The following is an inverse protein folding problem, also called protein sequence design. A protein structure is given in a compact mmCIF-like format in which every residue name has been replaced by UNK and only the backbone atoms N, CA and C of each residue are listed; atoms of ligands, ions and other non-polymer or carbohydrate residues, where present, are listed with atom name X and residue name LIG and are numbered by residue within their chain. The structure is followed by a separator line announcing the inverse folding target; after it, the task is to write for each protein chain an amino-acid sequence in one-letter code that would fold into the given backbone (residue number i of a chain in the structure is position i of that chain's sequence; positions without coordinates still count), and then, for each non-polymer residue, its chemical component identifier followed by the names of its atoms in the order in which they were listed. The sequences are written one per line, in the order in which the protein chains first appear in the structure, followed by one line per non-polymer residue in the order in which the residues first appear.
data_IF_227354545917
#
_entry.id   IF_227354545917
#
_cell.length_a   1.000
_cell.length_b   1.000
_cell.length_c   1.000
_cell.angle_alpha   90.00
_cell.angle_beta   90.00
_cell.angle_gamma   90.00
#
_symmetry.space_group_name_H-M   'P 1'
#
loop_
_entity.id
_entity.type
_entity.pdbx_description
1 polymer ?
#
# COMPACT_ATOMS: atom_id res chain seq x y z
N UNK A 1 -0.61 13.73 3.54
CA UNK A 1 -1.87 13.07 3.50
C UNK A 1 -2.68 13.36 4.25
N UNK A 2 -3.62 13.88 4.52
CA UNK A 2 -4.59 13.90 6.16
C UNK A 2 -4.67 13.24 6.83
N UNK A 3 -4.49 13.57 7.93
CA UNK A 3 -4.75 13.18 9.42
C UNK A 3 -5.93 12.31 9.24
N UNK A 4 -6.18 10.55 9.85
CA UNK A 4 -7.24 10.24 9.61
C UNK A 4 -7.64 9.44 8.54
N UNK A 5 -6.48 9.42 7.45
CA UNK A 5 -6.87 8.43 6.18
C UNK A 5 -6.50 6.98 6.28
N UNK A 6 -6.49 6.30 5.50
CA UNK A 6 -6.38 4.84 5.19
C UNK A 6 -5.51 4.93 3.99
N UNK A 7 -4.22 4.75 4.35
CA UNK A 7 -2.95 4.54 3.07
C UNK A 7 -2.81 2.60 2.99
N UNK A 8 -2.97 2.27 1.47
CA UNK A 8 -2.10 1.12 1.28
C UNK A 8 -0.82 1.60 0.67
N UNK A 9 0.30 0.69 0.97
CA UNK A 9 1.92 0.58 0.41
C UNK A 9 1.91 -0.87 -0.05
N UNK A 10 2.20 -0.74 -1.67
CA UNK A 10 2.66 -1.96 -2.22
C UNK A 10 4.14 -2.10 -2.13
N UNK A 11 4.91 -2.87 -1.24
CA UNK A 11 6.26 -2.97 -1.98
C UNK A 11 6.71 -2.70 -0.13
N UNK A 12 7.22 -3.05 0.57
CA UNK A 12 7.88 -2.70 2.21
C UNK A 12 9.41 -3.18 2.01
N UNK A 13 10.09 -2.83 0.89
CA UNK A 13 11.38 -2.59 1.27
C UNK A 13 12.17 -1.28 1.56
N UNK A 14 13.43 -0.60 1.60
CA UNK A 14 13.97 0.34 2.25
C UNK A 14 12.76 1.65 2.34
N UNK A 15 12.88 1.64 1.00
CA UNK A 15 11.72 3.06 0.71
C UNK A 15 10.50 2.68 1.05
N UNK A 16 9.59 1.42 0.74
CA UNK A 16 8.34 1.40 1.31
C UNK A 16 8.05 1.51 2.94
N UNK A 17 8.94 1.01 3.09
CA UNK A 17 8.95 1.51 5.38
C UNK A 17 9.30 2.81 5.21
N UNK A 18 9.99 4.00 4.60
CA UNK A 18 10.05 4.91 4.84
C UNK A 18 8.65 5.69 4.70
N UNK A 19 7.91 5.23 3.43
CA UNK A 19 6.31 5.44 3.33
C UNK A 19 5.83 5.35 4.99
N UNK A 20 6.00 3.83 5.02
CA UNK A 20 5.33 3.26 6.29
C UNK A 20 5.14 4.37 7.61
N UNK A 21 6.41 4.87 7.68
CA UNK A 21 7.06 5.75 8.91
C UNK A 21 6.62 6.88 8.25
N UNK A 22 6.37 7.57 7.19
CA UNK A 22 5.74 9.18 6.71
C UNK A 22 4.48 9.15 6.83
N UNK A 23 3.56 7.94 6.42
CA UNK A 23 2.09 8.03 6.90
C UNK A 23 1.91 7.72 8.32
N UNK A 24 2.61 7.20 9.12
CA UNK A 24 2.24 7.06 10.27
C UNK A 24 2.39 8.76 11.09
N UNK A 25 3.64 8.98 10.59
CA UNK A 25 3.95 11.10 10.93
C UNK A 25 3.36 11.50 11.04
N UNK A 26 2.15 11.92 9.41
CA UNK A 26 1.27 12.51 8.87
C UNK A 26 0.03 12.23 9.82
N UNK A 27 -0.04 11.04 10.51
CA UNK A 27 -1.50 10.85 11.21
C UNK A 27 -2.16 10.11 10.46
N UNK A 28 -1.83 8.99 9.40
CA UNK A 28 -3.12 7.69 8.92
C UNK A 28 -3.23 7.17 9.86
N UNK A 29 -4.84 6.98 9.98
CA UNK A 29 -5.48 6.54 11.00
C UNK A 29 -5.08 4.91 10.66
N UNK A 30 -4.82 4.39 9.60
CA UNK A 30 -4.86 2.52 8.96
C UNK A 30 -3.73 3.30 7.66
N UNK A 31 -3.02 1.79 8.18
CA UNK A 31 -1.80 1.40 7.09
C UNK A 31 -1.92 0.45 6.98
N UNK A 32 -1.91 -0.24 5.77
CA UNK A 32 -2.27 -1.32 4.78
C UNK A 32 -1.05 -1.67 3.99
N UNK A 33 -0.04 -2.25 4.44
CA UNK A 33 1.02 -2.92 3.96
C UNK A 33 0.97 -4.09 3.03
N UNK A 34 1.30 -3.92 1.87
CA UNK A 34 1.65 -5.22 1.04
C UNK A 34 3.15 -5.68 0.61
N UNK A 35 2.75 -6.63 0.80
CA UNK A 35 4.18 -7.59 -0.02
C UNK A 35 4.43 -8.84 0.07
N UNK A 36 4.89 -9.44 -0.83
CA UNK A 36 4.84 -11.11 -1.00
C UNK A 36 5.54 -11.63 0.22
N UNK A 37 7.14 -10.96 1.09
CA UNK A 37 7.31 -11.64 1.30
C UNK A 37 6.84 -10.73 3.46
N UNK A 38 6.76 -12.00 4.20
CA UNK A 38 6.23 -11.97 5.42
C UNK A 38 6.89 -11.11 6.53
N UNK A 39 8.55 -11.54 6.62
CA UNK A 39 9.53 -10.66 7.46
C UNK A 39 9.67 -9.63 7.14
N UNK A 40 8.98 -9.38 5.43
CA UNK A 40 9.29 -7.51 5.40
C UNK A 40 8.01 -6.81 5.89
N UNK A 41 7.19 -7.67 5.85
CA UNK A 41 5.92 -7.25 7.07
C UNK A 41 5.95 -7.49 8.00
N UNK A 42 6.27 -7.63 8.49
CA UNK A 42 6.81 -8.35 9.86
C UNK A 42 7.43 -6.96 10.87
N UNK A 43 8.73 -6.66 9.64
CA UNK A 43 9.28 -5.14 9.63
C UNK A 43 8.24 -4.15 9.93
N UNK A 44 7.26 -4.09 8.47
CA UNK A 44 6.28 -3.13 8.37
C UNK A 44 5.12 -2.55 9.22
N UNK A 45 4.98 -3.77 10.28
CA UNK A 45 4.21 -3.46 11.41
C UNK A 45 4.99 -2.68 12.52
N UNK A 46 5.85 -3.13 12.61
CA UNK A 46 7.16 -2.49 13.78
C UNK A 46 6.99 -1.11 13.34
N UNK A 47 7.24 -0.74 12.24
CA UNK A 47 7.27 0.91 11.99
C UNK A 47 6.20 1.08 11.97
N UNK A 48 4.96 0.80 11.46
CA UNK A 48 3.48 1.70 12.19
C UNK A 48 2.36 1.11 10.97
N UNK A 49 2.68 0.07 10.01
CA UNK A 49 1.96 -0.62 9.54
C UNK A 49 0.92 -0.99 10.63
N UNK A 50 -0.73 -0.71 9.94
CA UNK A 50 -1.85 -1.68 11.22
C UNK A 50 -1.97 -2.90 10.43
N UNK A 51 -2.35 -2.73 9.33
CA UNK A 51 -2.24 -4.37 9.14
C UNK A 51 -1.31 -4.82 7.70
N UNK A 52 -1.08 -5.83 7.52
CA UNK A 52 -0.04 -6.57 6.50
C UNK A 52 -0.65 -7.61 5.48
N UNK A 53 -0.68 -7.57 4.46
CA UNK A 53 -1.16 -8.16 3.47
C UNK A 53 -0.17 -9.03 2.71
N UNK A 54 -0.22 -10.26 2.62
CA UNK A 54 0.50 -11.09 1.22
C UNK A 54 -0.40 -11.35 0.18
N UNK A 55 -0.25 -10.46 -0.66
CA UNK A 55 -1.39 -11.01 -1.77
C UNK A 55 -1.48 -12.59 -2.42
N UNK A 56 -0.59 -13.58 -2.05
CA UNK A 56 -0.31 -14.71 -2.08
C UNK A 56 -1.39 -16.00 -1.39
N UNK A 57 -1.85 -14.98 -0.29
CA UNK A 57 -3.09 -16.03 0.61
C UNK A 57 -4.35 -15.33 -0.20
N UNK A 58 -4.67 -15.17 -1.18
CA UNK A 58 -5.58 -14.60 -1.58
C UNK A 58 -5.75 -15.55 -3.32
N UNK A 59 -7.28 -16.13 -3.47
CA UNK A 59 -7.18 -16.14 -4.73
C UNK A 59 -7.99 -15.42 -5.42
N UNK A 60 -8.03 -14.00 -5.39
CA UNK A 60 -8.20 -12.97 -5.79
C UNK A 60 -7.08 -11.58 -5.70
N UNK A 61 -7.25 -10.56 -6.76
CA UNK A 61 -6.83 -9.73 -6.99
C UNK A 61 -6.87 -8.36 -5.30
N UNK A 62 -5.33 -8.24 -5.09
CA UNK A 62 -5.18 -7.41 -4.18
C UNK A 62 -6.23 -6.37 -4.15
N UNK A 63 -6.74 -5.45 -4.94
CA UNK A 63 -7.36 -4.17 -5.42
C UNK A 63 -8.20 -5.02 -4.54
N UNK A 64 -8.94 -5.93 -4.66
CA UNK A 64 -10.35 -6.19 -4.41
C UNK A 64 -10.43 -6.78 -3.09
N UNK A 65 -9.48 -7.35 -2.36
CA UNK A 65 -9.16 -7.55 -1.17
C UNK A 65 -9.15 -6.50 -0.27
N UNK A 66 -8.86 -5.16 -0.91
CA UNK A 66 -8.30 -3.51 -0.18
C UNK A 66 -9.46 -3.15 0.09
N UNK A 67 -10.33 -3.14 -1.50
CA UNK A 67 -11.83 -2.60 -1.19
C UNK A 67 -12.91 -3.56 -0.10
N UNK A 68 -12.98 -4.59 -0.01
CA UNK A 68 -13.54 -5.09 0.98
C UNK A 68 -13.22 -5.20 2.11
N UNK A 69 -12.12 -4.75 2.76
CA UNK A 69 -11.46 -4.73 3.97
C UNK A 69 -11.72 -2.94 4.20
N UNK A 70 -11.74 -2.14 3.29
CA UNK A 70 -11.87 -0.51 3.75
C UNK A 70 -13.47 -0.12 3.21
N UNK A 71 -14.45 -0.83 2.80
CA UNK A 71 -15.33 -0.84 2.14
C UNK A 71 -15.67 -0.67 0.88
N UNK A 72 -14.87 0.73 0.34
CA UNK A 72 -14.46 1.78 -0.45
C UNK A 72 -13.53 1.71 -0.91
N UNK A 73 -12.07 1.12 -1.12
CA UNK A 73 -10.99 1.33 -1.12
C UNK A 73 -9.89 2.37 -0.48
N UNK A 74 -8.79 2.79 -0.64
CA UNK A 74 -8.07 3.56 0.31
C UNK A 74 -7.78 4.57 0.15
N UNK A 75 -7.33 5.87 1.01
CA UNK A 75 -7.75 7.30 0.51
C UNK A 75 -5.88 7.40 0.07
N UNK A 76 -4.77 7.00 0.29
CA UNK A 76 -4.06 6.90 -0.50
C UNK A 76 -2.85 5.78 -1.21
N UNK A 77 -3.00 5.40 -2.16
CA UNK A 77 -1.91 3.86 -2.57
C UNK A 77 -0.31 4.54 -2.80
N UNK A 78 0.57 3.69 -2.33
CA UNK A 78 1.48 3.93 -2.83
C UNK A 78 2.70 2.69 -3.56
N UNK A 79 2.63 2.98 -4.63
CA UNK A 79 3.49 1.98 -5.60
C UNK A 79 5.05 1.99 -5.70
N UNK A 80 5.70 1.35 -4.86
CA UNK A 80 7.04 1.14 -4.57
C UNK A 80 7.99 0.04 -4.74
N UNK A 81 7.84 -0.97 -5.85
CA UNK A 81 8.23 -1.97 -6.24
C UNK A 81 8.54 -1.97 -8.01
N UNK A 82 7.84 -1.32 -8.44
CA UNK A 82 7.79 -0.78 -9.94
C UNK A 82 7.47 -2.14 -10.92
N UNK A 83 7.15 -2.55 -10.77
CA UNK A 83 5.78 -3.71 -11.17
C UNK A 83 4.85 -2.74 -12.02
N UNK A 84 4.61 -3.36 -13.31
CA UNK A 84 3.15 -2.89 -13.95
C UNK A 84 1.70 -3.29 -13.44
N UNK A 85 1.79 -4.64 -12.94
CA UNK A 85 0.76 -5.48 -12.54
C UNK A 85 0.35 -4.33 -11.02
N UNK A 86 1.57 -3.93 -10.00
CA UNK A 86 1.46 -3.24 -8.92
C UNK A 86 0.86 -1.99 -8.80
N UNK A 87 1.34 -1.01 -10.27
CA UNK A 87 1.12 -0.42 -10.34
C UNK A 87 -0.66 0.14 -10.68
N UNK A 88 -0.88 -1.12 -11.36
CA UNK A 88 -2.53 -1.28 -11.95
C UNK A 88 -3.28 -1.51 -10.57
N UNK A 89 -2.84 -2.05 -9.75
CA UNK A 89 -3.24 -2.61 -8.52
C UNK A 89 -3.52 -1.57 -7.64
N UNK A 90 -2.50 -0.69 -7.30
CA UNK A 90 -2.33 0.27 -6.32
C UNK A 90 -3.20 1.23 -7.17
N UNK A 91 -3.41 2.02 -8.69
CA UNK A 91 -4.56 2.99 -9.06
C UNK A 91 -6.00 2.88 -8.75
N UNK A 92 -6.36 1.24 -8.92
CA UNK A 92 -7.50 0.11 -8.89
C UNK A 92 -8.17 0.34 -7.33
N UNK A 93 -6.92 0.46 -6.17
CA UNK A 93 -7.31 0.16 -5.08
C UNK A 93 -7.80 1.62 -4.44
N UNK A 94 -7.47 2.82 -5.01
CA UNK A 94 -8.13 3.84 -4.37
C UNK A 94 -9.31 4.66 -4.98
N UNK A 95 -10.25 5.16 -4.05
CA UNK A 95 -11.61 5.63 -4.06
C UNK A 95 -11.28 6.48 -5.00
N UNK A 96 -12.60 6.14 -5.96
CA UNK A 96 -13.07 7.16 -7.02
C UNK A 96 -13.16 8.74 -6.93
N UNK A 97 -13.21 9.03 -5.73
CA UNK A 97 -13.71 10.24 -5.24
C UNK A 97 -12.32 11.44 -5.06
N UNK A 98 -11.35 11.54 -5.33
CA UNK A 98 -10.50 12.57 -5.61
C UNK A 98 -9.03 11.89 -4.29
N UNK A 99 -8.68 10.83 -4.56
CA UNK A 99 -7.55 10.45 -3.53
C UNK A 99 -6.16 9.58 -4.83
N UNK A 100 -5.05 10.54 -4.09
CA UNK A 100 -3.82 10.22 -5.30
C UNK A 100 -3.02 8.53 -4.79
N UNK A 101 -2.44 8.11 -6.23
CA UNK A 101 -1.77 7.22 -6.09
C UNK A 101 -0.57 7.60 -7.00
N UNK A 102 0.86 7.28 -5.60
CA UNK A 102 2.25 8.03 -6.39
C UNK A 102 2.45 6.54 -6.36
N UNK A 103 3.45 6.67 -7.79
CA UNK A 103 4.52 6.35 -8.38
C UNK A 103 5.64 6.23 -7.71
N UNK A 104 6.54 6.00 -6.95
CA UNK A 104 8.16 6.34 -6.47
C UNK A 104 9.00 5.16 -7.38
N UNK A 105 8.63 4.10 -7.65
CA UNK A 105 9.27 3.39 -8.94
C UNK A 105 9.76 3.65 -9.85
N UNK A 106 10.98 2.92 -10.71
CA UNK A 106 11.43 3.55 -11.63
C UNK A 106 11.40 2.09 -12.23
N UNK A 107 10.29 2.13 -13.43
CA UNK A 107 9.80 0.93 -14.10
C UNK A 107 11.37 0.60 -15.27
N UNK A 108 12.03 -1.01 -15.34
CA UNK A 108 12.92 -1.01 -15.58
C UNK A 108 12.94 -0.66 -17.63
N UNK A 109 14.03 -0.18 -17.39
CA UNK A 109 14.11 0.65 -19.00
C UNK A 109 13.77 -0.64 -19.77
N UNK A 110 12.81 -0.71 -21.02
CA UNK A 110 13.14 -1.89 -21.82
C UNK A 110 14.47 -2.58 -22.36
#
# INVERSE_FOLDING_TARGET
MEPGSTCAVFGVGGVGLSVVMGCKAAGASRIIAIDINNEKLAKAKELGATDCINPQDFNKPVHKVLIEMTGYGVDYSFEVVSLIETMTAALASCQNNYRLSVMVGVPPAG
#
